data_IF_402683254842
#
_entry.id   IF_402683254842
#
_cell.length_a   1.000
_cell.length_b   1.000
_cell.length_c   1.000
_cell.angle_alpha   90.00
_cell.angle_beta   90.00
_cell.angle_gamma   90.00
#
_symmetry.space_group_name_H-M   'P 1'
#
loop_
_entity.id
_entity.type
_entity.pdbx_description
1 polymer ?
#
# COMPACT_ATOMS: atom_id res chain seq x y z
N UNK A 1 -52.21 -25.93 -4.02
CA UNK A 1 -51.63 -24.68 -3.21
C UNK A 1 -50.14 -24.66 -2.75
N UNK A 2 -48.73 -25.22 -3.70
CA UNK A 2 -48.28 -24.19 -4.52
C UNK A 2 -48.15 -22.82 -3.37
N UNK A 3 -47.01 -22.94 -2.58
CA UNK A 3 -46.03 -20.93 -2.35
C UNK A 3 -45.80 -21.51 -1.14
N UNK A 4 -44.42 -22.57 -1.16
CA UNK A 4 -43.45 -22.61 -0.27
C UNK A 4 -42.38 -23.08 -0.55
N UNK A 5 -41.82 -22.59 -1.72
CA UNK A 5 -40.04 -22.91 -2.33
C UNK A 5 -40.01 -21.84 -3.06
N UNK A 6 -40.15 -20.38 -2.43
CA UNK A 6 -39.67 -19.36 -3.11
C UNK A 6 -38.99 -18.12 -2.15
N UNK A 7 -38.36 -18.90 -1.00
CA UNK A 7 -38.28 -17.78 -0.04
C UNK A 7 -36.40 -18.37 0.21
N UNK A 8 -35.86 -19.43 -0.19
CA UNK A 8 -34.61 -19.67 -0.26
C UNK A 8 -33.52 -19.00 -1.45
N UNK A 9 -34.15 -17.87 -1.68
CA UNK A 9 -33.22 -17.45 -3.12
C UNK A 9 -33.18 -16.01 -3.04
N UNK A 10 -33.56 -15.32 -2.22
CA UNK A 10 -33.35 -13.87 -1.99
C UNK A 10 -32.49 -13.47 -0.76
N UNK A 11 -31.57 -14.25 0.06
CA UNK A 11 -30.51 -13.96 0.85
C UNK A 11 -29.28 -14.46 1.10
N UNK A 12 -28.35 -14.83 0.17
CA UNK A 12 -26.97 -15.03 -0.08
C UNK A 12 -26.38 -14.09 -1.36
N UNK A 13 -26.60 -12.98 -0.97
CA UNK A 13 -26.13 -11.73 -1.71
C UNK A 13 -25.49 -10.90 -0.73
N UNK A 14 -25.16 -12.35 0.65
CA UNK A 14 -24.06 -11.08 1.33
C UNK A 14 -22.79 -10.83 0.45
N UNK A 15 -22.77 -9.61 0.22
CA UNK A 15 -21.51 -9.14 -0.29
C UNK A 15 -20.47 -9.53 0.55
N UNK A 16 -19.14 -10.58 0.19
CA UNK A 16 -18.30 -10.60 0.63
C UNK A 16 -17.20 -9.27 0.09
N UNK A 17 -17.22 -8.32 1.16
CA UNK A 17 -16.51 -7.45 0.82
C UNK A 17 -15.10 -8.15 0.13
N UNK A 18 -14.86 -8.40 -1.22
CA UNK A 18 -13.45 -8.97 -1.29
C UNK A 18 -12.55 -8.29 -0.94
N UNK A 19 -12.25 -8.62 0.34
CA UNK A 19 -10.70 -8.16 0.54
C UNK A 19 -9.72 -8.40 -0.13
N UNK A 20 -9.42 -7.14 -1.31
CA UNK A 20 -8.26 -7.70 -2.88
C UNK A 20 -7.08 -8.41 -2.04
N UNK A 21 -6.89 -9.25 -2.75
CA UNK A 21 -6.01 -10.52 -2.56
C UNK A 21 -4.96 -9.65 -2.28
N UNK A 22 -3.97 -9.62 -0.86
CA UNK A 22 -3.00 -9.06 -1.19
C UNK A 22 -1.82 -9.46 -1.56
N UNK A 23 -1.63 -7.94 -2.17
CA UNK A 23 -1.34 -7.14 -3.55
C UNK A 23 0.37 -8.26 -4.11
N UNK A 24 0.38 -9.15 -4.96
CA UNK A 24 1.36 -9.41 -5.37
C UNK A 24 1.85 -8.13 -6.32
N UNK A 25 2.61 -7.23 -5.84
CA UNK A 25 3.30 -6.44 -6.60
C UNK A 25 5.27 -7.02 -6.47
N UNK A 26 5.37 -8.05 -7.19
CA UNK A 26 6.15 -8.98 -7.77
C UNK A 26 6.71 -7.87 -8.50
N UNK A 27 7.93 -7.15 -9.23
CA UNK A 27 9.04 -6.34 -10.33
C UNK A 27 9.93 -7.66 -10.33
N UNK A 28 9.57 -8.76 -11.02
CA UNK A 28 10.69 -9.69 -11.31
C UNK A 28 12.17 -8.63 -11.98
N UNK A 29 13.06 -8.65 -10.95
CA UNK A 29 14.46 -8.40 -11.69
C UNK A 29 15.67 -9.18 -10.75
N UNK A 30 16.64 -9.83 -11.66
CA UNK A 30 17.39 -10.85 -11.14
C UNK A 30 18.81 -10.08 -10.24
N UNK A 31 18.51 -8.76 -10.66
CA UNK A 31 19.36 -7.31 -9.75
C UNK A 31 18.66 -7.39 -7.99
N UNK A 32 17.54 -7.77 -8.20
CA UNK A 32 16.97 -7.39 -6.91
C UNK A 32 16.82 -8.10 -5.90
N UNK A 33 16.86 -8.23 -4.43
CA UNK A 33 16.42 -9.36 -3.43
C UNK A 33 15.15 -9.53 -3.47
N UNK A 34 14.59 -8.72 -3.61
CA UNK A 34 12.99 -8.56 -3.23
C UNK A 34 12.23 -7.94 -4.91
N UNK A 35 10.99 -8.35 -5.09
CA UNK A 35 10.83 -7.32 -6.12
C UNK A 35 9.48 -5.89 -5.58
N UNK A 36 9.80 -6.07 -4.34
CA UNK A 36 9.15 -5.00 -3.63
C UNK A 36 9.87 -4.49 -2.31
N UNK A 37 9.47 -3.24 -1.78
CA UNK A 37 10.27 -2.72 -0.94
C UNK A 37 9.49 -2.55 0.52
N UNK A 38 9.74 -2.88 1.73
CA UNK A 38 9.17 -3.00 2.88
C UNK A 38 9.45 -1.69 3.86
N UNK A 39 8.48 -0.91 4.21
CA UNK A 39 7.98 0.14 5.32
C UNK A 39 8.17 -1.01 6.90
N UNK A 40 9.10 -0.65 7.41
CA UNK A 40 8.99 -1.15 8.47
C UNK A 40 8.30 -0.23 9.46
N UNK A 41 7.67 0.01 10.77
CA UNK A 41 7.02 0.43 11.59
C UNK A 41 6.45 0.70 12.71
N UNK A 42 6.71 1.00 13.90
CA UNK A 42 6.05 1.05 15.28
C UNK A 42 4.39 1.04 15.45
N UNK A 43 4.11 1.68 13.90
CA UNK A 43 2.45 1.60 14.61
C UNK A 43 1.76 -0.17 14.34
N UNK A 44 1.61 -0.20 15.46
CA UNK A 44 0.53 -1.69 15.33
C UNK A 44 -0.92 -1.62 14.84
N UNK A 45 -1.72 -0.63 14.51
CA UNK A 45 -2.81 -0.46 13.97
C UNK A 45 -2.77 -0.54 12.60
N UNK A 46 -2.94 -1.09 11.59
CA UNK A 46 -3.14 -0.57 10.44
C UNK A 46 -4.38 0.44 10.02
N UNK A 47 -4.86 0.93 10.30
CA UNK A 47 -6.33 1.39 10.08
C UNK A 47 -5.50 2.75 10.27
N UNK A 48 -4.44 3.18 10.94
CA UNK A 48 -4.09 4.87 10.92
C UNK A 48 -3.28 4.94 9.19
N UNK A 49 -3.02 3.75 8.29
CA UNK A 49 -2.65 4.06 6.80
C UNK A 49 -3.84 4.29 5.84
N UNK A 50 -5.09 3.92 6.33
CA UNK A 50 -6.36 3.96 5.95
C UNK A 50 -6.89 5.43 5.62
N UNK A 51 -5.93 6.28 6.08
CA UNK A 51 -5.98 7.99 5.73
C UNK A 51 -6.15 8.33 4.86
N UNK A 52 -7.08 9.18 4.05
CA UNK A 52 -6.53 9.90 2.55
C UNK A 52 -4.71 10.42 2.60
N UNK A 53 -4.07 10.31 1.71
CA UNK A 53 -3.38 10.91 1.20
C UNK A 53 -3.40 12.01 0.18
N UNK A 54 -3.01 13.16 1.31
CA UNK A 54 -3.68 14.44 0.96
C UNK A 54 -5.08 14.47 0.24
N UNK A 55 -5.59 15.80 -0.17
CA UNK A 55 -6.89 15.82 -0.96
C UNK A 55 -6.76 14.72 -2.20
N UNK A 56 -6.65 13.37 -1.91
CA UNK A 56 -6.62 12.71 -2.78
C UNK A 56 -7.57 11.82 -2.65
N UNK A 57 -8.28 10.99 -3.44
CA UNK A 57 -9.24 9.49 -3.09
C UNK A 57 -8.30 8.62 -2.71
N UNK A 58 -7.12 8.76 -2.52
CA UNK A 58 -6.46 7.35 -2.04
C UNK A 58 -6.17 7.20 -1.11
N UNK A 59 -6.13 6.34 -0.12
CA UNK A 59 -5.32 6.13 1.04
C UNK A 59 -3.77 5.82 1.28
N UNK A 60 -3.27 6.28 2.10
CA UNK A 60 -2.03 6.49 2.12
C UNK A 60 -1.10 4.83 1.74
N UNK A 61 -2.15 3.74 2.78
CA UNK A 61 -1.36 2.32 2.58
C UNK A 61 -1.97 1.67 0.41
N UNK A 62 -2.74 2.61 0.41
CA UNK A 62 -2.77 1.97 -1.20
C UNK A 62 -2.02 2.64 -1.69
N UNK A 63 -1.45 4.25 -1.37
CA UNK A 63 -0.22 4.78 -2.38
C UNK A 63 0.79 3.78 -2.02
N UNK A 64 1.28 3.43 -1.02
CA UNK A 64 2.97 2.64 -0.73
C UNK A 64 2.02 1.47 -1.62
N UNK A 65 1.32 0.71 -1.73
CA UNK A 65 1.23 -1.12 -2.02
C UNK A 65 1.31 -1.00 -3.28
N UNK A 66 0.22 -0.23 -4.01
CA UNK A 66 -0.07 0.26 -5.38
C UNK A 66 0.99 0.62 -6.29
N UNK A 67 1.04 2.04 -5.75
CA UNK A 67 1.73 2.93 -7.26
C UNK A 67 3.46 2.63 -6.41
N UNK A 68 3.57 2.07 -5.73
CA UNK A 68 5.21 2.21 -4.99
C UNK A 68 5.77 0.70 -4.62
N UNK A 69 5.13 -0.30 -5.33
CA UNK A 69 5.88 -1.62 -4.57
C UNK A 69 6.50 -1.09 -3.36
N UNK A 70 5.33 -0.97 -2.25
CA UNK A 70 6.05 -1.15 -0.78
C UNK A 70 4.55 -1.62 -0.13
N UNK A 71 5.22 -2.63 0.59
CA UNK A 71 5.05 -3.59 2.18
C UNK A 71 5.14 -2.64 2.68
N UNK A 72 3.57 -3.04 4.00
CA UNK A 72 4.20 -2.39 5.22
C UNK A 72 3.90 -3.45 6.31
N UNK A 73 4.85 -3.43 7.46
CA UNK A 73 5.26 -4.43 8.00
C UNK A 73 5.06 -3.45 9.54
N UNK A 74 4.39 -4.14 10.59
CA UNK A 74 3.72 -3.34 11.98
C UNK A 74 3.95 -3.72 12.77
N UNK A 75 4.34 -2.97 13.47
CA UNK A 75 4.63 -3.30 15.17
C UNK A 75 6.12 -3.77 15.25
N UNK A 76 6.90 -3.01 14.39
CA UNK A 76 8.18 -2.75 14.73
C UNK A 76 8.91 -1.91 15.39
N UNK A 77 10.09 -1.89 15.61
CA UNK A 77 10.88 -1.56 16.75
C UNK A 77 11.27 0.09 16.23
N UNK A 78 11.23 0.41 15.42
CA UNK A 78 11.68 1.36 14.05
C UNK A 78 11.20 1.44 13.03
N UNK A 79 10.67 2.89 12.69
CA UNK A 79 10.22 3.24 11.25
C UNK A 79 11.32 3.17 10.16
N UNK A 80 11.54 2.17 8.82
CA UNK A 80 12.87 2.30 8.20
C UNK A 80 12.16 1.46 6.71
N UNK A 81 12.42 2.45 5.95
CA UNK A 81 12.52 1.27 4.40
C UNK A 81 13.37 0.71 3.86
N UNK A 82 13.23 -0.92 3.49
CA UNK A 82 13.68 -1.24 3.39
C UNK A 82 13.65 -2.01 1.42
N UNK A 83 14.58 -1.03 1.15
CA UNK A 83 14.69 -1.29 -0.61
C UNK A 83 14.35 -2.67 -1.21
N UNK A 84 14.28 -2.53 -2.58
CA UNK A 84 14.51 -4.48 -3.02
C UNK A 84 15.96 -4.45 -3.45
N UNK A 85 17.20 -3.93 -2.99
CA UNK A 85 17.87 -4.57 -3.01
C UNK A 85 18.60 -4.53 -1.45
N UNK A 86 17.51 -4.09 -0.97
CA UNK A 86 17.60 -5.11 1.32
C UNK A 86 18.73 -3.37 1.55
N UNK A 87 18.52 -2.56 0.92
CA UNK A 87 19.47 -1.50 1.36
C UNK A 87 18.45 -1.22 2.51
N UNK A 88 18.55 -0.73 3.88
CA UNK A 88 17.73 0.02 4.85
C UNK A 88 17.81 1.63 4.97
N UNK A 89 16.76 2.26 4.50
CA UNK A 89 16.95 3.57 5.16
C UNK A 89 15.95 3.86 6.55
N UNK A 90 16.78 4.89 7.21
CA UNK A 90 15.87 4.95 8.21
C UNK A 90 14.60 6.47 7.83
N UNK A 91 13.63 6.08 8.42
CA UNK A 91 11.98 7.40 8.28
C UNK A 91 12.62 7.91 9.43
N UNK A 92 12.64 9.62 9.28
CA UNK A 92 12.56 10.03 10.34
C UNK A 92 10.90 10.91 10.97
N UNK A 93 10.05 10.76 9.54
CA UNK A 93 8.50 11.11 10.77
C UNK A 93 8.47 10.18 11.65
N UNK A 94 7.45 10.89 12.03
CA UNK A 94 7.00 10.07 13.27
C UNK A 94 5.04 9.79 12.76
N UNK A 95 4.15 10.97 12.09
CA UNK A 95 3.10 10.72 11.70
C UNK A 95 2.92 10.05 10.73
N UNK A 96 1.54 9.28 10.24
CA UNK A 96 1.93 7.99 8.98
C UNK A 96 1.63 9.10 7.73
N UNK A 97 1.56 10.36 7.94
CA UNK A 97 1.38 11.06 6.48
C UNK A 97 2.36 11.44 6.10
N UNK A 98 3.14 12.02 6.90
CA UNK A 98 4.69 12.24 7.08
C UNK A 98 5.79 11.60 6.60
N UNK A 99 5.17 10.40 7.11
CA UNK A 99 5.69 9.01 6.86
C UNK A 99 5.99 8.37 5.35
N UNK A 100 4.63 8.44 5.08
CA UNK A 100 4.30 7.67 3.27
C UNK A 100 5.02 8.90 2.73
N UNK A 101 4.90 10.05 2.77
CA UNK A 101 5.80 11.29 1.85
C UNK A 101 7.41 11.54 2.11
N UNK A 102 8.05 10.79 3.00
CA UNK A 102 9.37 10.58 3.22
C UNK A 102 9.43 9.69 2.61
N UNK A 103 8.79 8.20 2.48
CA UNK A 103 9.25 7.19 1.81
C UNK A 103 8.94 7.03 0.31
N UNK A 104 8.06 7.69 -0.14
CA UNK A 104 7.91 8.31 -1.53
C UNK A 104 8.96 8.69 -1.96
N UNK A 105 9.41 10.04 -1.36
CA UNK A 105 10.68 11.16 -1.85
C UNK A 105 11.64 10.06 -1.86
N UNK A 106 12.34 9.51 -0.63
CA UNK A 106 12.82 8.70 -0.81
C UNK A 106 13.03 7.39 -1.77
N UNK A 107 11.53 6.60 -2.47
CA UNK A 107 11.86 6.00 -3.31
C UNK A 107 11.80 6.58 -4.57
N UNK A 108 11.30 7.91 -4.83
CA UNK A 108 11.61 8.80 -6.41
C UNK A 108 12.76 9.30 -6.53
N UNK A 109 13.56 9.34 -5.68
CA UNK A 109 15.37 9.45 -5.57
C UNK A 109 15.79 8.34 -6.37
N UNK A 110 15.74 7.01 -6.16
CA UNK A 110 16.01 5.69 -6.51
C UNK A 110 15.68 5.32 -8.10
N UNK A 111 16.50 4.34 -8.46
CA UNK A 111 16.69 3.99 -9.95
C UNK A 111 15.13 4.05 -10.37
N UNK A 112 14.61 2.78 -9.77
CA UNK A 112 12.88 1.94 -10.39
C UNK A 112 11.97 2.92 -10.18
N UNK A 113 12.43 3.74 -8.86
CA UNK A 113 11.17 4.33 -8.11
C UNK A 113 10.90 5.85 -8.21
N UNK A 114 12.13 6.28 -9.56
CA UNK A 114 11.87 7.64 -10.05
C UNK A 114 10.24 7.47 -10.98
N UNK A 115 10.24 6.67 -11.61
CA UNK A 115 9.18 6.07 -13.02
C UNK A 115 7.95 5.76 -12.32
N UNK A 116 8.28 5.02 -10.94
CA UNK A 116 6.70 5.25 -10.20
C UNK A 116 6.36 6.60 -9.75
N UNK A 117 7.03 7.32 -9.03
CA UNK A 117 7.04 8.59 -8.53
C UNK A 117 6.25 9.27 -10.00
N UNK A 118 7.13 9.90 -10.96
CA UNK A 118 6.03 9.97 -11.52
C UNK A 118 5.30 10.23 -12.26
N UNK A 119 5.01 8.46 -12.75
CA UNK A 119 3.78 7.87 -13.12
C UNK A 119 2.35 8.41 -11.90
N UNK A 120 2.91 7.97 -10.44
CA UNK A 120 2.19 8.58 -9.33
C UNK A 120 1.61 9.98 -9.40
N UNK A 121 2.67 10.94 -9.61
CA UNK A 121 2.28 12.50 -9.37
C UNK A 121 1.47 12.65 -10.67
N UNK A 122 1.67 12.08 -11.93
CA UNK A 122 0.44 12.56 -12.90
C UNK A 122 -0.81 11.50 -12.76
N UNK A 123 -0.78 10.85 -12.22
CA UNK A 123 -2.11 10.27 -12.22
C UNK A 123 -3.02 11.56 -10.99
N UNK A 124 -2.25 11.91 -9.93
CA UNK A 124 -2.56 13.03 -8.80
C UNK A 124 -3.69 14.12 -9.45
N UNK A 125 -2.50 14.93 -11.01
CA UNK A 125 -3.06 16.12 -11.50
C UNK A 125 -4.15 15.49 -12.04
N UNK A 126 -4.24 14.13 -12.50
CA UNK A 126 -5.69 14.33 -13.39
C UNK A 126 -7.03 13.99 -12.67
N UNK A 127 -7.14 13.72 -11.71
CA UNK A 127 -8.06 14.03 -9.99
C UNK A 127 -8.37 14.97 -9.61
#
# INVERSE_FOLDING_TARGET
MRIIIFFIWLFTALSIAQEKPEMQVYVKNNNMEKGYRTLTTIFTDSLVFKKKFKDSKYSLDYVLRYYYATAIDLGCDKNELISMSGLVFPIESAKPDEIVEEVIALIGNMYYGRKEDMDFKKKLKKN
#
